data_IF_544296858463
#
_entry.id   IF_544296858463
#
_cell.length_a   1.000
_cell.length_b   1.000
_cell.length_c   1.000
_cell.angle_alpha   90.00
_cell.angle_beta   90.00
_cell.angle_gamma   90.00
#
_symmetry.space_group_name_H-M   'P 1'
#
loop_
_entity.id
_entity.type
_entity.pdbx_description
1 polymer ?
#
# COMPACT_ATOMS: atom_id res chain seq x y z
N UNK A 1 28.52 -5.77 -83.92
CA UNK A 1 27.26 -5.41 -83.33
C UNK A 1 27.50 -5.89 -81.64
N UNK A 2 28.82 -6.61 -80.91
CA UNK A 2 28.57 -7.13 -79.75
C UNK A 2 29.09 -6.11 -79.08
N UNK A 3 29.95 -4.96 -79.46
CA UNK A 3 30.31 -3.96 -78.17
C UNK A 3 29.70 -3.07 -77.33
N UNK A 4 27.97 -3.03 -77.69
CA UNK A 4 27.23 -2.04 -77.29
C UNK A 4 26.28 -2.33 -76.50
N UNK A 5 26.30 -4.07 -75.83
CA UNK A 5 25.58 -4.40 -75.02
C UNK A 5 26.24 -4.49 -73.35
N UNK A 6 27.76 -4.69 -73.77
CA UNK A 6 28.70 -4.34 -72.45
C UNK A 6 28.40 -3.37 -71.39
N UNK A 7 28.18 -2.35 -72.21
CA UNK A 7 28.11 -0.80 -71.50
C UNK A 7 26.67 -0.88 -70.31
N UNK A 8 25.72 -1.35 -71.04
CA UNK A 8 24.98 -1.10 -70.26
C UNK A 8 24.41 -1.72 -68.97
N UNK A 9 25.08 -2.86 -68.91
CA UNK A 9 25.18 -3.98 -68.20
C UNK A 9 26.30 -3.58 -66.22
N UNK A 10 26.72 -2.69 -66.62
CA UNK A 10 27.44 -1.71 -65.61
C UNK A 10 27.04 -1.10 -64.97
N UNK A 11 26.23 0.19 -65.22
CA UNK A 11 24.91 1.07 -64.90
C UNK A 11 24.10 0.31 -63.86
N UNK A 12 23.69 -1.02 -64.01
CA UNK A 12 22.94 -1.95 -63.07
C UNK A 12 22.93 -1.77 -61.51
N UNK A 13 24.14 -1.81 -61.31
CA UNK A 13 24.57 -2.35 -60.09
C UNK A 13 24.93 -1.55 -58.97
N UNK A 14 24.66 -0.25 -59.31
CA UNK A 14 24.86 1.09 -58.26
C UNK A 14 23.21 1.14 -57.30
N UNK A 15 22.31 1.03 -58.16
CA UNK A 15 21.32 1.31 -57.20
C UNK A 15 20.58 -0.17 -56.01
N UNK A 16 21.41 -1.00 -56.46
CA UNK A 16 21.07 -2.61 -55.54
C UNK A 16 21.86 -2.10 -53.80
N UNK A 17 22.43 -1.52 -54.06
CA UNK A 17 23.17 -1.34 -52.67
C UNK A 17 22.76 0.65 -51.92
N UNK A 18 21.68 0.91 -52.44
CA UNK A 18 21.08 2.00 -51.67
C UNK A 18 20.67 1.29 -50.22
N UNK A 19 21.00 1.87 -49.20
CA UNK A 19 20.48 1.34 -47.65
C UNK A 19 19.05 1.83 -47.88
N UNK A 20 17.68 0.73 -47.53
CA UNK A 20 16.42 0.93 -47.47
C UNK A 20 16.49 1.73 -46.31
N UNK A 21 15.36 2.99 -46.27
CA UNK A 21 15.49 3.80 -45.20
C UNK A 21 14.36 3.23 -44.01
N UNK A 22 14.67 2.18 -43.11
CA UNK A 22 14.50 1.71 -42.24
C UNK A 22 13.30 2.67 -41.24
N UNK A 23 11.69 3.20 -41.23
CA UNK A 23 11.34 3.79 -40.43
C UNK A 23 11.56 3.67 -39.25
N UNK A 24 12.31 4.17 -38.62
CA UNK A 24 12.47 3.80 -37.00
C UNK A 24 10.67 4.46 -36.30
N UNK A 25 9.90 3.64 -35.80
CA UNK A 25 8.74 3.91 -35.63
C UNK A 25 9.67 3.83 -34.02
N UNK A 26 9.85 5.24 -33.97
CA UNK A 26 9.89 5.67 -32.05
C UNK A 26 8.91 5.22 -31.04
N UNK A 27 9.03 4.56 -30.83
CA UNK A 27 8.15 3.82 -29.32
C UNK A 27 8.19 5.24 -28.48
N UNK A 28 8.04 6.01 -28.49
CA UNK A 28 8.06 7.10 -27.24
C UNK A 28 6.91 5.75 -26.33
N UNK A 29 7.70 5.54 -24.98
CA UNK A 29 7.38 5.34 -23.43
C UNK A 29 6.65 6.32 -23.35
N UNK A 30 5.58 6.48 -23.25
CA UNK A 30 4.54 7.48 -22.83
C UNK A 30 4.49 6.86 -21.11
N UNK A 31 5.44 6.99 -20.31
CA UNK A 31 5.41 6.41 -18.90
C UNK A 31 4.25 7.58 -18.27
N UNK A 32 3.49 6.80 -17.97
CA UNK A 32 2.42 8.11 -17.30
C UNK A 32 3.17 8.87 -16.41
N UNK A 33 2.68 10.08 -15.99
CA UNK A 33 3.29 10.69 -14.56
C UNK A 33 2.91 10.20 -13.45
N UNK A 34 3.55 9.85 -12.45
CA UNK A 34 2.50 9.21 -10.97
C UNK A 34 1.47 10.51 -10.66
N UNK A 35 0.32 10.16 -10.23
CA UNK A 35 -0.46 10.96 -9.40
C UNK A 35 -0.24 11.61 -8.68
N UNK A 36 0.81 11.29 -7.66
CA UNK A 36 0.95 11.57 -6.55
C UNK A 36 2.24 12.43 -6.39
N UNK A 37 3.23 12.14 -7.30
CA UNK A 37 4.52 12.72 -7.55
C UNK A 37 4.87 12.82 -9.13
N UNK A 38 3.92 14.47 -9.85
CA UNK A 38 3.89 14.71 -11.20
C UNK A 38 5.33 14.77 -12.01
N UNK A 39 6.14 14.69 -11.07
CA UNK A 39 7.60 14.57 -11.73
C UNK A 39 8.46 13.22 -11.79
N UNK A 40 7.84 12.29 -11.17
CA UNK A 40 8.48 11.20 -11.73
C UNK A 40 7.63 9.64 -12.65
N UNK A 41 8.09 9.14 -12.97
CA UNK A 41 7.15 7.97 -13.91
C UNK A 41 6.55 7.21 -12.92
N UNK A 42 5.18 6.67 -13.63
CA UNK A 42 4.50 5.66 -12.70
C UNK A 42 5.10 4.42 -12.76
N UNK A 43 5.50 4.00 -11.37
CA UNK A 43 5.88 2.39 -11.41
C UNK A 43 5.21 1.52 -12.45
N UNK A 44 5.97 0.50 -13.16
CA UNK A 44 4.96 -0.09 -14.21
C UNK A 44 3.99 -1.26 -13.33
N UNK A 45 4.22 -1.88 -11.77
CA UNK A 45 3.85 -2.70 -11.14
C UNK A 45 2.40 -1.92 -10.71
N UNK A 46 2.26 -0.43 -10.46
CA UNK A 46 1.20 0.08 -9.81
C UNK A 46 0.49 0.51 -10.87
N UNK A 47 -0.55 -0.25 -11.42
CA UNK A 47 -1.54 -0.43 -12.58
C UNK A 47 -2.99 0.11 -12.13
N UNK A 48 -3.48 1.07 -11.20
CA UNK A 48 -4.23 1.34 -10.65
C UNK A 48 -5.41 0.35 -10.34
N UNK A 49 -5.44 -1.00 -10.42
CA UNK A 49 -6.01 -1.90 -10.26
C UNK A 49 -5.96 -2.14 -8.89
N UNK A 50 -5.80 -1.61 -7.53
CA UNK A 50 -5.29 -1.68 -6.35
C UNK A 50 -6.55 -0.51 -5.66
N UNK A 51 -6.67 -0.88 -5.00
CA UNK A 51 -7.39 0.09 -3.82
C UNK A 51 -6.57 1.23 -3.24
N UNK A 52 -6.41 2.70 -3.24
CA UNK A 52 -5.75 3.81 -3.12
C UNK A 52 -4.37 3.66 -3.43
N UNK A 53 -4.25 3.08 -4.89
CA UNK A 53 -3.18 3.07 -5.87
C UNK A 53 -3.06 4.78 -6.33
N UNK A 54 -1.99 5.13 -5.87
CA UNK A 54 -1.53 7.06 -5.99
C UNK A 54 0.34 6.76 -6.82
N UNK A 55 0.54 6.08 -7.40
CA UNK A 55 1.57 5.63 -8.31
C UNK A 55 2.76 6.10 -7.25
N UNK A 56 2.56 6.12 -5.83
CA UNK A 56 3.20 7.05 -4.72
C UNK A 56 4.45 5.51 -3.94
N UNK A 57 5.85 5.27 -5.15
CA UNK A 57 6.21 4.96 -4.73
C UNK A 57 7.91 5.54 -5.43
N UNK A 58 8.37 6.56 -5.03
CA UNK A 58 9.19 7.35 -5.13
C UNK A 58 11.41 6.29 -5.06
N UNK A 59 10.99 5.21 -4.15
CA UNK A 59 12.24 4.69 -3.65
C UNK A 59 12.14 3.43 -4.73
N UNK A 60 10.89 3.26 -5.30
CA UNK A 60 11.39 1.80 -6.29
C UNK A 60 11.15 0.23 -5.58
N UNK A 61 10.59 0.47 -4.05
CA UNK A 61 10.18 -0.39 -3.41
C UNK A 61 9.35 -1.55 -3.89
N UNK A 62 8.46 -1.49 -4.78
CA UNK A 62 7.88 -1.74 -5.82
C UNK A 62 8.26 -3.36 -6.61
N UNK A 63 9.35 -2.60 -7.11
CA UNK A 63 10.11 -3.64 -8.10
C UNK A 63 10.79 -4.48 -7.44
N UNK A 64 11.84 -4.21 -5.85
CA UNK A 64 12.60 -5.68 -5.65
C UNK A 64 10.79 -6.69 -4.80
N UNK A 65 10.03 -6.65 -4.84
CA UNK A 65 9.03 -7.05 -4.56
C UNK A 65 8.48 -7.99 -5.43
N UNK A 66 8.14 -9.24 -5.44
CA UNK A 66 7.69 -10.14 -6.68
C UNK A 66 6.60 -9.86 -6.69
N UNK A 67 5.53 -9.80 -5.52
CA UNK A 67 4.29 -9.49 -5.01
C UNK A 67 3.91 -8.47 -4.28
N UNK A 68 3.07 -7.54 -4.94
CA UNK A 68 2.47 -5.92 -4.14
C UNK A 68 1.35 -6.89 -3.02
N UNK A 69 1.33 -7.84 -2.92
CA UNK A 69 -0.04 -8.45 -2.16
C UNK A 69 0.48 -8.43 -0.34
N UNK A 70 1.84 -9.50 -0.19
CA UNK A 70 2.52 -9.10 0.65
C UNK A 70 2.35 -7.66 1.65
N UNK A 71 3.25 -6.57 0.98
CA UNK A 71 2.84 -5.45 1.19
C UNK A 71 1.79 -4.44 1.45
N UNK A 72 0.57 -5.18 0.60
CA UNK A 72 -1.10 -4.71 0.90
C UNK A 72 -1.41 -5.32 2.65
N UNK A 73 -1.11 -6.58 2.26
CA UNK A 73 -1.11 -7.27 3.64
C UNK A 73 -0.70 -6.76 5.09
N UNK A 74 0.52 -6.14 4.93
CA UNK A 74 1.38 -5.26 5.87
C UNK A 74 0.85 -3.78 6.15
N UNK A 75 0.46 -3.28 4.97
CA UNK A 75 0.11 -1.74 4.99
C UNK A 75 -1.41 -1.72 5.39
N UNK A 76 -2.53 -2.92 5.96
CA UNK A 76 -3.24 -3.41 6.14
C UNK A 76 -3.50 -3.40 7.51
N UNK A 77 -2.79 -4.58 7.92
CA UNK A 77 -2.64 -4.52 9.76
C UNK A 77 -2.39 -3.44 9.96
N UNK A 78 -1.14 -2.82 9.68
CA UNK A 78 -0.89 -2.07 10.52
C UNK A 78 -1.98 -1.03 10.32
N UNK A 79 -2.56 -0.40 9.65
CA UNK A 79 -3.55 0.95 9.59
C UNK A 79 -4.70 0.57 10.28
N UNK A 80 -5.14 -1.07 10.82
CA UNK A 80 -6.25 -1.35 11.08
C UNK A 80 -5.85 -1.11 12.76
N UNK A 81 -4.56 -1.42 13.11
CA UNK A 81 -4.09 -1.49 14.60
C UNK A 81 -3.91 -0.21 14.92
N UNK A 82 -3.60 1.12 14.02
CA UNK A 82 -3.05 1.81 14.19
C UNK A 82 -4.51 3.34 14.41
N UNK A 83 -5.63 2.26 13.32
CA UNK A 83 -7.22 3.02 13.82
C UNK A 83 -7.72 2.64 15.14
N UNK A 84 -7.70 1.43 15.71
CA UNK A 84 -7.93 1.30 17.33
C UNK A 84 -6.96 1.58 17.65
N UNK A 85 -5.75 2.20 18.03
CA UNK A 85 -4.90 2.48 18.85
C UNK A 85 -5.27 3.97 18.78
N UNK A 86 -5.29 4.40 17.80
CA UNK A 86 -6.54 6.40 18.34
C UNK A 86 -7.29 6.17 18.89
N UNK A 87 -8.35 5.38 18.55
CA UNK A 87 -9.50 5.75 19.54
C UNK A 87 -8.77 5.12 20.42
N UNK A 88 -8.41 4.12 21.02
CA UNK A 88 -7.88 3.99 22.26
C UNK A 88 -7.23 5.06 23.30
N UNK A 89 -6.65 5.36 22.48
CA UNK A 89 -6.00 6.96 23.30
C UNK A 89 -6.95 7.94 23.76
N UNK A 90 -7.47 8.13 22.56
CA UNK A 90 -8.76 9.09 22.55
C UNK A 90 -9.69 8.69 23.85
N UNK A 91 -10.25 7.55 24.31
CA UNK A 91 -11.24 6.77 25.06
C UNK A 91 -10.74 6.85 26.39
N UNK A 92 -9.65 6.71 26.85
CA UNK A 92 -8.51 6.33 27.68
C UNK A 92 -8.50 8.10 28.52
N UNK A 93 -8.42 9.13 27.76
CA UNK A 93 -8.06 10.66 27.81
C UNK A 93 -9.57 10.70 28.27
N UNK A 94 -10.78 10.25 27.88
CA UNK A 94 -12.22 11.24 28.18
C UNK A 94 -12.94 10.10 28.94
N UNK A 95 -12.94 9.38 28.62
CA UNK A 95 -13.63 7.80 29.78
C UNK A 95 -12.58 6.80 30.08
N UNK A 96 -12.76 7.02 31.76
CA UNK A 96 -12.03 6.32 32.54
C UNK A 96 -12.82 5.09 32.63
N UNK A 97 -12.82 3.64 32.39
CA UNK A 97 -13.23 2.51 32.58
C UNK A 97 -13.23 2.38 33.96
N UNK A 98 -14.32 1.67 34.84
CA UNK A 98 -14.82 1.56 36.16
C UNK A 98 -13.52 0.30 36.69
N UNK A 99 -12.45 1.15 37.83
CA UNK A 99 -11.51 0.02 38.23
C UNK A 99 -10.57 0.73 38.41
N UNK A 100 -9.95 0.51 39.85
CA UNK A 100 -8.53 1.34 40.32
C UNK A 100 -7.79 1.09 39.22
N UNK A 101 -7.26 0.08 38.79
CA UNK A 101 -6.37 -0.33 37.27
C UNK A 101 -6.13 0.44 36.56
N UNK A 102 -7.35 0.88 36.20
CA UNK A 102 -7.62 1.94 34.80
C UNK A 102 -8.24 3.19 34.65
N UNK A 103 -7.32 3.85 36.28
CA UNK A 103 -7.76 5.69 36.00
C UNK A 103 -6.07 6.42 35.33
N UNK A 104 -5.49 5.80 35.21
CA UNK A 104 -3.87 6.49 34.77
C UNK A 104 -4.65 6.70 33.15
N UNK A 105 -4.20 8.40 33.53
CA UNK A 105 -4.36 9.03 32.39
C UNK A 105 -3.29 9.06 31.03
N UNK A 106 -2.60 8.42 31.54
CA UNK A 106 -1.42 8.03 30.91
C UNK A 106 -1.00 7.01 30.12
N UNK A 107 -1.28 7.29 28.82
CA UNK A 107 -1.51 5.90 27.61
C UNK A 107 -0.33 4.65 27.70
N UNK A 108 1.33 5.56 28.03
CA UNK A 108 2.14 4.69 27.74
C UNK A 108 2.04 3.76 29.18
N UNK A 109 2.08 4.87 30.53
CA UNK A 109 1.59 4.49 31.60
C UNK A 109 0.70 3.40 32.48
N UNK A 110 -0.43 3.68 31.44
CA UNK A 110 -1.44 2.77 31.42
C UNK A 110 -0.62 1.22 31.44
N UNK A 111 -0.16 1.11 30.44
CA UNK A 111 0.11 -0.40 30.05
C UNK A 111 1.03 -0.84 31.16
N UNK A 112 1.70 -0.48 31.68
CA UNK A 112 2.39 -1.15 33.14
C UNK A 112 1.76 -0.87 34.43
N UNK A 113 0.43 -0.37 34.56
CA UNK A 113 0.08 -0.43 35.45
C UNK A 113 -1.36 -1.07 35.71
N UNK A 114 -1.58 -2.18 34.35
CA UNK A 114 -3.25 -2.53 34.35
C UNK A 114 -2.75 -4.15 34.25
N UNK A 115 -1.21 -4.56 34.94
CA UNK A 115 -0.90 -6.22 35.64
C UNK A 115 -0.87 -6.55 33.43
N UNK A 116 0.05 -7.75 34.37
CA UNK A 116 1.05 -8.42 32.84
C UNK A 116 -0.06 -9.90 32.67
N UNK A 117 -0.61 -9.64 33.40
CA UNK A 117 -2.00 -10.81 32.83
C UNK A 117 -2.97 -10.20 31.71
N UNK A 118 -3.27 -8.77 31.72
CA UNK A 118 -4.61 -8.46 31.21
C UNK A 118 -3.44 -8.27 29.55
N UNK A 119 -2.45 -7.76 30.12
CA UNK A 119 -1.72 -7.58 28.47
C UNK A 119 -1.39 -8.98 27.54
N UNK A 120 -0.79 -10.00 28.68
CA UNK A 120 -1.00 -11.19 28.30
C UNK A 120 -1.81 -11.73 27.52
N UNK A 121 -2.84 -11.47 27.82
CA UNK A 121 -4.87 -11.96 27.19
C UNK A 121 -4.42 -11.20 25.87
N UNK A 122 -4.64 -9.81 26.06
CA UNK A 122 -4.48 -9.21 24.28
C UNK A 122 -3.81 -9.56 23.89
N UNK A 123 -2.56 -9.93 23.76
CA UNK A 123 -1.46 -10.17 23.08
C UNK A 123 -1.74 -12.17 22.48
N UNK A 124 -1.84 -12.41 23.50
CA UNK A 124 -2.77 -13.96 23.31
C UNK A 124 -3.78 -14.15 21.87
N UNK A 125 -4.92 -13.15 22.19
CA UNK A 125 -6.52 -13.22 21.85
C UNK A 125 -5.86 -13.13 20.52
N UNK A 126 -4.57 -11.85 19.88
CA UNK A 126 -4.21 -11.15 18.32
C UNK A 126 -3.50 -12.41 17.93
N UNK A 127 -2.05 -12.53 19.02
CA UNK A 127 -1.93 -14.35 18.39
C UNK A 127 -2.78 -15.14 18.13
N UNK A 128 -3.59 -15.54 18.54
CA UNK A 128 -4.74 -16.73 18.19
C UNK A 128 -5.04 -16.68 16.85
N UNK A 129 -6.02 -15.05 16.55
CA UNK A 129 -6.27 -14.63 15.21
C UNK A 129 -5.21 -15.00 14.25
N UNK A 130 -3.90 -14.24 14.55
CA UNK A 130 -3.13 -14.18 13.45
C UNK A 130 -2.42 -15.85 12.74
N UNK A 131 -2.38 -16.64 14.22
CA UNK A 131 -2.11 -18.20 14.01
C UNK A 131 -3.09 -18.79 13.15
N UNK A 132 -4.38 -18.69 13.68
CA UNK A 132 -5.75 -19.09 12.71
C UNK A 132 -5.83 -18.82 11.27
N UNK A 133 -4.85 -17.46 10.76
CA UNK A 133 -4.94 -16.83 9.38
C UNK A 133 -3.87 -17.26 8.83
N UNK A 134 -2.59 -17.70 9.59
CA UNK A 134 -1.06 -17.55 8.92
C UNK A 134 -1.02 -17.77 7.80
N UNK A 135 -1.39 -19.27 6.70
CA UNK A 135 -2.11 -19.56 5.48
C UNK A 135 -2.29 -18.42 4.88
N UNK A 136 -3.04 -17.93 5.02
CA UNK A 136 -3.65 -16.50 4.15
C UNK A 136 -3.01 -15.92 3.54
N UNK A 137 -1.71 -15.38 4.52
CA UNK A 137 -0.61 -14.34 4.27
C UNK A 137 -0.10 -14.67 2.79
N UNK A 138 -0.14 -16.05 2.69
CA UNK A 138 0.88 -16.81 1.70
C UNK A 138 0.59 -17.01 0.55
N UNK A 139 -0.94 -17.46 0.74
CA UNK A 139 -2.12 -18.28 -0.23
C UNK A 139 -2.28 -17.64 -1.27
N UNK A 140 -1.79 -16.25 -1.53
CA UNK A 140 -2.04 -15.22 -2.45
C UNK A 140 -3.70 -14.70 -2.73
N UNK A 141 -4.27 -15.10 -1.51
CA UNK A 141 -5.90 -14.40 -1.12
C UNK A 141 -5.66 -13.23 -1.48
N UNK A 142 -7.16 -12.55 -1.33
CA UNK A 142 -7.61 -11.17 -1.46
C UNK A 142 -6.78 -10.41 -0.13
N UNK A 143 -5.73 -9.45 -0.53
CA UNK A 143 -5.02 -8.95 0.79
C UNK A 143 -5.83 -8.13 1.58
N UNK A 144 -5.80 -8.63 2.93
CA UNK A 144 -6.35 -8.23 4.46
C UNK A 144 -7.72 -8.75 4.74
N UNK A 145 -8.26 -9.82 3.24
CA UNK A 145 -9.71 -10.52 3.54
C UNK A 145 -9.26 -11.91 4.78
N UNK A 146 -9.84 -11.57 6.05
CA UNK A 146 -9.94 -12.67 6.64
C UNK A 146 -11.09 -13.62 7.07
N UNK A 147 -12.71 -13.11 6.43
CA UNK A 147 -13.26 -13.23 6.29
C UNK A 147 -14.52 -12.14 7.31
N UNK A 148 -14.10 -11.31 8.34
CA UNK A 148 -14.28 -10.33 9.09
C UNK A 148 -15.15 -9.69 8.38
N UNK A 149 -16.44 -9.55 7.72
CA UNK A 149 -16.98 -8.94 6.87
C UNK A 149 -18.72 -8.56 7.82
N UNK A 150 -18.87 -9.41 8.67
CA UNK A 150 -20.06 -9.29 9.18
C UNK A 150 -21.16 -9.24 8.47
N UNK A 151 -21.11 -9.95 6.94
CA UNK A 151 -22.56 -10.10 5.91
C UNK A 151 -22.48 -8.82 5.30
N UNK A 152 -21.43 -7.81 5.70
CA UNK A 152 -21.79 -6.45 5.05
C UNK A 152 -21.55 -6.34 3.32
N UNK A 153 -20.50 -7.19 3.05
CA UNK A 153 -20.32 -6.66 1.40
C UNK A 153 -20.84 -8.30 0.72
N UNK A 154 -21.56 -9.18 1.47
CA UNK A 154 -22.23 -10.26 0.48
C UNK A 154 -22.88 -10.04 -0.51
N UNK A 155 -23.67 -8.63 -0.61
CA UNK A 155 -24.71 -8.27 -1.60
C UNK A 155 -24.30 -6.91 -2.52
N UNK A 156 -23.22 -6.42 -2.11
CA UNK A 156 -22.66 -5.00 -2.94
C UNK A 156 -21.92 -5.52 -4.53
N UNK A 157 -22.32 -4.31 -5.55
CA UNK A 157 -21.82 -3.88 -6.41
C UNK A 157 -20.18 -4.56 -6.10
N UNK A 158 -18.79 -4.58 -7.16
CA UNK A 158 -17.73 -4.54 -7.26
C UNK A 158 -17.01 -3.56 -7.38
N UNK A 159 -17.50 -1.87 -7.86
CA UNK A 159 -17.61 -0.58 -7.34
C UNK A 159 -17.88 -0.42 -5.57
N UNK A 160 -19.09 -0.76 -5.82
CA UNK A 160 -18.79 -0.28 -3.72
C UNK A 160 -18.49 -0.96 -2.90
N UNK A 161 -17.51 -2.13 -3.45
CA UNK A 161 -16.03 -2.66 -2.71
C UNK A 161 -15.34 -2.22 -3.01
N UNK A 162 -15.36 -2.13 -4.32
CA UNK A 162 -14.00 -0.72 -3.97
C UNK A 162 -14.10 0.48 -3.68
N UNK A 163 -14.93 0.79 -3.55
CA UNK A 163 -15.14 2.21 -2.90
C UNK A 163 -15.06 1.77 -1.21
N UNK A 164 -14.93 1.13 -0.57
CA UNK A 164 -14.78 0.46 0.47
C UNK A 164 -13.44 0.35 0.86
N UNK A 165 -12.83 0.05 0.17
CA UNK A 165 -11.57 -0.51 0.26
C UNK A 165 -10.56 0.67 0.13
N UNK A 166 -11.07 1.57 -0.93
CA UNK A 166 -10.61 2.70 -0.73
C UNK A 166 -10.94 4.04 0.21
N UNK A 167 -11.69 3.97 0.98
CA UNK A 167 -12.16 4.00 2.05
C UNK A 167 -11.18 3.50 3.31
N UNK A 168 -11.39 2.26 3.58
CA UNK A 168 -10.39 1.60 4.30
C UNK A 168 -9.16 2.25 4.33
N UNK A 169 -8.02 2.03 3.61
CA UNK A 169 -6.98 2.57 2.79
C UNK A 169 -6.48 3.74 3.44
N UNK A 170 -7.67 5.06 3.03
CA UNK A 170 -7.58 6.24 3.14
C UNK A 170 -7.45 6.64 5.01
N UNK A 171 -8.41 5.83 5.64
CA UNK A 171 -8.15 5.79 7.30
C UNK A 171 -7.13 5.19 7.62
N UNK A 172 -6.56 3.97 7.38
CA UNK A 172 -5.68 3.34 7.82
C UNK A 172 -4.08 4.50 7.56
N UNK A 173 -4.35 4.83 6.13
CA UNK A 173 -2.92 5.68 6.06
C UNK A 173 -3.04 7.34 6.52
N UNK A 174 -4.10 7.72 7.38
CA UNK A 174 -4.43 8.65 8.19
C UNK A 174 -4.09 8.26 9.34
N UNK A 175 -4.46 7.12 9.97
CA UNK A 175 -4.17 6.61 11.13
C UNK A 175 -3.20 6.30 11.58
N UNK A 176 -2.21 6.04 10.79
CA UNK A 176 -0.79 5.84 10.70
C UNK A 176 -0.08 6.80 10.99
N UNK A 177 -0.41 8.24 10.52
CA UNK A 177 0.34 9.40 10.75
C UNK A 177 0.15 9.66 11.92
N UNK A 178 -1.29 9.71 11.98
CA UNK A 178 -1.98 10.26 13.35
C UNK A 178 -1.22 9.73 14.63
N UNK A 179 -1.10 8.58 14.55
CA UNK A 179 -0.49 7.65 15.95
C UNK A 179 1.15 7.81 16.20
N UNK A 180 2.09 8.07 14.88
CA UNK A 180 3.00 8.71 15.11
C UNK A 180 2.95 10.20 15.86
N UNK A 181 2.06 10.81 15.19
CA UNK A 181 2.57 12.40 16.03
C UNK A 181 1.67 12.26 17.18
N UNK A 182 0.62 11.74 17.58
CA UNK A 182 0.16 11.47 19.24
C UNK A 182 1.27 10.74 19.63
N UNK A 183 1.99 9.62 19.43
CA UNK A 183 2.99 9.05 20.42
C UNK A 183 4.24 10.13 20.70
N UNK A 184 4.66 10.66 19.69
CA UNK A 184 5.75 11.34 19.54
C UNK A 184 5.71 13.39 20.32
N UNK A 185 4.38 13.33 20.48
CA UNK A 185 3.53 14.31 21.19
C UNK A 185 3.53 13.79 22.85
N UNK A 186 3.06 13.18 23.13
CA UNK A 186 2.80 12.39 24.38
C UNK A 186 4.37 12.16 25.12
N UNK A 187 5.07 11.82 24.22
CA UNK A 187 6.71 11.17 24.58
C UNK A 187 7.50 12.64 25.22
N UNK A 188 7.27 13.67 24.05
CA UNK A 188 7.93 14.50 24.38
C UNK A 188 7.47 16.02 25.62
N UNK A 189 6.21 15.91 25.22
CA UNK A 189 5.37 16.85 26.16
C UNK A 189 4.62 16.34 27.49
N UNK A 190 4.09 14.78 27.62
CA UNK A 190 4.00 14.20 28.52
C UNK A 190 2.02 15.04 28.98
N UNK A 191 1.43 15.38 27.90
CA UNK A 191 0.17 16.33 27.86
C UNK A 191 -0.83 15.52 27.14
N UNK A 192 -1.80 15.72 27.59
CA UNK A 192 -3.04 15.33 26.85
C UNK A 192 -3.31 15.40 25.78
N UNK A 193 -3.82 14.92 24.79
CA UNK A 193 -3.93 15.07 23.13
C UNK A 193 -4.51 16.15 22.70
N UNK A 194 -5.88 16.47 23.82
CA UNK A 194 -6.42 17.46 23.43
C UNK A 194 -6.50 18.67 24.50
N UNK A 195 -5.28 19.20 25.25
CA UNK A 195 -5.25 20.06 26.39
C UNK A 195 -4.49 21.19 25.87
#
# INVERSE_FOLDING_TARGET
MVRSILIAALVGSAAAFAPASVSRNSVALKAEMSESLPFLPRPEKLDGSMAGDRGFDPMGLSEIQQDLTYARWAELKHGRIAMLAIVGMIVQEYIHLPGEAYQNSDPFGAVSTVGMGVNAQIFAAIGCVELANFNKHYDGSAPGDIGWTGGFLKNKSEADIMKAKEQEITHCRLAMIAITGATVQTLLFHQPLLG
#
